data_IF_740021320980
#
_entry.id   IF_740021320980
#
_cell.length_a   1.000
_cell.length_b   1.000
_cell.length_c   1.000
_cell.angle_alpha   90.00
_cell.angle_beta   90.00
_cell.angle_gamma   90.00
#
_symmetry.space_group_name_H-M   'P 1'
#
loop_
_entity.id
_entity.type
_entity.pdbx_description
1 polymer ?
#
# COMPACT_ATOMS: atom_id res chain seq x y z
N UNK A 1 -25.32 -1.39 2.89
CA UNK A 1 -24.12 -1.56 3.25
C UNK A 1 -24.24 -2.74 4.43
N UNK A 2 -22.92 -3.41 4.67
CA UNK A 2 -22.97 -4.53 5.11
C UNK A 2 -21.59 -4.83 5.60
N UNK A 3 -21.74 -5.54 6.84
CA UNK A 3 -20.39 -6.12 7.22
C UNK A 3 -19.70 -5.27 8.71
N UNK A 4 -20.60 -4.55 8.80
CA UNK A 4 -20.09 -3.47 10.28
C UNK A 4 -19.76 -4.25 11.36
N UNK A 5 -19.81 -5.35 11.32
CA UNK A 5 -18.49 -5.77 12.96
C UNK A 5 -17.01 -6.31 11.98
N UNK A 6 -17.22 -6.18 10.90
CA UNK A 6 -15.59 -6.18 9.78
C UNK A 6 -14.83 -4.82 10.00
N UNK A 7 -15.46 -3.89 10.75
CA UNK A 7 -14.86 -2.28 10.71
C UNK A 7 -13.54 -2.12 11.48
N UNK A 8 -13.46 -2.93 12.01
CA UNK A 8 -11.73 -3.02 12.79
C UNK A 8 -10.75 -3.60 11.83
N UNK A 9 -10.97 -3.91 11.06
CA UNK A 9 -9.73 -4.92 9.85
C UNK A 9 -8.81 -3.64 9.16
N UNK A 10 -7.92 -3.67 9.46
CA UNK A 10 -6.74 -2.88 8.91
C UNK A 10 -6.49 -2.83 6.97
N UNK A 11 -7.11 -1.56 7.14
CA UNK A 11 -6.46 -1.50 5.48
C UNK A 11 -4.93 -1.00 5.59
N UNK A 12 -4.24 -1.97 4.58
CA UNK A 12 -3.05 -1.67 4.32
C UNK A 12 -2.58 -1.53 2.82
N UNK A 13 -3.75 -1.44 1.87
CA UNK A 13 -3.40 -0.74 0.96
C UNK A 13 -4.89 -1.07 -0.28
N UNK A 14 -5.13 -0.02 -1.45
CA UNK A 14 -5.82 0.01 -2.28
C UNK A 14 -6.10 -0.74 -3.71
N UNK A 15 -6.67 -1.73 -3.94
CA UNK A 15 -6.40 -2.81 -5.15
C UNK A 15 -8.23 -2.39 -5.80
N UNK A 16 -8.47 -2.52 -7.25
CA UNK A 16 -9.49 -2.15 -8.01
C UNK A 16 -10.01 -3.88 -8.79
N UNK A 17 -11.04 -3.70 -8.47
CA UNK A 17 -11.95 -4.98 -8.87
C UNK A 17 -13.12 -4.34 -10.18
N UNK A 18 -12.32 -4.40 -11.84
CA UNK A 18 -13.15 -4.79 -12.49
C UNK A 18 -12.41 -5.80 -13.53
N UNK A 19 -12.50 -6.81 -13.15
CA UNK A 19 -12.53 -8.21 -13.81
C UNK A 19 -12.97 -9.29 -12.71
N UNK A 20 -13.66 -10.55 -13.51
CA UNK A 20 -14.33 -11.60 -13.06
C UNK A 20 -13.73 -12.63 -12.03
N UNK A 21 -12.08 -12.37 -11.81
CA UNK A 21 -11.38 -12.98 -11.21
C UNK A 21 -10.29 -12.29 -10.74
N UNK A 22 -10.61 -10.83 -10.35
CA UNK A 22 -9.67 -9.58 -9.72
C UNK A 22 -9.47 -9.83 -7.99
N UNK A 23 -10.29 -10.52 -7.28
CA UNK A 23 -9.87 -10.83 -5.80
C UNK A 23 -8.89 -12.18 -5.89
N UNK A 24 -8.48 -12.45 -6.99
CA UNK A 24 -7.40 -14.12 -6.74
C UNK A 24 -6.03 -13.15 -6.91
N UNK A 25 -6.04 -11.82 -7.57
CA UNK A 25 -4.69 -11.12 -7.39
C UNK A 25 -4.85 -10.39 -6.06
N UNK A 26 -5.74 -10.23 -4.83
CA UNK A 26 -5.32 -9.79 -3.49
C UNK A 26 -4.23 -10.33 -2.95
N UNK A 27 -3.48 -9.42 -2.31
CA UNK A 27 -2.48 -9.64 -1.46
C UNK A 27 -2.73 -9.50 0.18
N UNK A 28 -4.23 -9.41 0.26
CA UNK A 28 -4.67 -9.30 1.77
C UNK A 28 -4.53 -7.74 2.27
N UNK A 29 -5.45 -7.43 3.12
CA UNK A 29 -5.71 -6.26 3.77
C UNK A 29 -6.00 -5.31 2.63
N UNK A 30 -6.37 -5.55 1.61
CA UNK A 30 -6.61 -4.09 0.21
C UNK A 30 -7.58 -3.87 0.63
N UNK A 31 -8.36 -2.71 0.80
CA UNK A 31 -9.69 -2.24 0.24
C UNK A 31 -9.82 -2.47 -0.90
N UNK A 32 -10.97 -3.01 -1.74
CA UNK A 32 -11.37 -3.41 -3.07
C UNK A 32 -12.30 -2.50 -3.09
N UNK A 33 -11.51 -1.85 -4.67
CA UNK A 33 -12.74 -0.71 -5.27
C UNK A 33 -13.59 -1.42 -6.11
N UNK A 34 -15.02 -0.97 -7.10
CA UNK A 34 -15.17 -1.39 -7.72
C UNK A 34 -16.31 -0.33 -8.38
N UNK A 35 -16.32 -0.17 -9.33
CA UNK A 35 -17.26 -0.04 -10.21
C UNK A 35 -18.92 -0.45 -10.34
N UNK A 36 -19.07 -1.62 -9.64
CA UNK A 36 -20.15 -2.83 -9.65
C UNK A 36 -20.23 -3.19 -11.18
N UNK A 37 -19.03 -2.67 -12.21
CA UNK A 37 -19.55 -3.34 -13.64
C UNK A 37 -19.59 -4.49 -13.90
N UNK A 38 -18.79 -5.28 -12.92
CA UNK A 38 -18.51 -6.72 -13.03
C UNK A 38 -19.36 -7.72 -12.35
N UNK A 39 -19.77 -7.14 -11.36
CA UNK A 39 -21.16 -7.62 -10.67
C UNK A 39 -22.93 -7.69 -11.32
N UNK A 40 -22.27 -6.58 -11.77
CA UNK A 40 -23.93 -6.46 -13.00
C UNK A 40 -23.57 -7.44 -14.11
N UNK A 41 -22.55 -7.58 -14.99
CA UNK A 41 -22.32 -8.41 -15.48
C UNK A 41 -22.02 -10.10 -15.40
N UNK A 42 -22.14 -10.33 -14.17
CA UNK A 42 -21.59 -11.62 -13.54
C UNK A 42 -22.05 -11.65 -12.05
N UNK A 43 -23.58 -11.83 -11.72
CA UNK A 43 -23.79 -11.98 -10.29
C UNK A 43 -23.55 -12.71 -9.11
N UNK A 44 -22.59 -13.70 -9.65
CA UNK A 44 -22.48 -15.17 -9.37
C UNK A 44 -20.77 -14.75 -8.74
N UNK A 45 -19.99 -13.49 -8.98
CA UNK A 45 -18.78 -13.50 -8.89
C UNK A 45 -18.24 -13.24 -7.41
N UNK A 46 -19.30 -12.38 -6.76
CA UNK A 46 -19.47 -11.74 -5.42
C UNK A 46 -19.20 -13.51 -4.18
N UNK A 47 -20.19 -14.23 -4.78
CA UNK A 47 -20.39 -15.59 -3.93
C UNK A 47 -19.46 -16.62 -4.10
N UNK A 48 -18.87 -16.60 -5.60
CA UNK A 48 -17.73 -17.44 -5.61
C UNK A 48 -16.16 -17.12 -5.60
N UNK A 49 -16.24 -15.96 -5.33
CA UNK A 49 -15.05 -14.71 -4.45
C UNK A 49 -15.18 -15.49 -2.82
N UNK A 50 -16.43 -15.00 -2.42
CA UNK A 50 -16.18 -15.81 -1.12
C UNK A 50 -16.43 -17.04 -0.83
N UNK A 51 -17.34 -18.09 -1.97
CA UNK A 51 -16.53 -18.95 -1.52
C UNK A 51 -15.38 -20.09 -1.72
N UNK A 52 -14.61 -19.27 -2.80
CA UNK A 52 -12.95 -19.72 -2.73
C UNK A 52 -12.02 -18.97 -1.62
N UNK A 53 -12.54 -18.07 -0.66
CA UNK A 53 -11.85 -17.41 0.54
C UNK A 53 -11.25 -15.92 0.29
N UNK A 54 -11.39 -15.70 -1.05
CA UNK A 54 -10.82 -14.14 -1.29
C UNK A 54 -11.03 -13.18 -0.94
N UNK A 55 -12.39 -12.82 -0.88
CA UNK A 55 -13.05 -11.85 -0.08
C UNK A 55 -12.44 -11.22 0.92
N UNK A 56 -12.04 -12.74 1.91
CA UNK A 56 -12.04 -12.69 3.48
C UNK A 56 -10.92 -12.02 4.01
N UNK A 57 -9.99 -11.90 2.95
CA UNK A 57 -8.55 -12.12 2.56
C UNK A 57 -8.30 -10.01 2.87
N UNK A 58 -9.58 -9.53 2.02
CA UNK A 58 -9.59 -8.00 1.55
C UNK A 58 -9.34 -7.34 3.34
N UNK A 59 -9.57 -6.13 3.46
CA UNK A 59 -10.26 -5.22 4.52
C UNK A 59 -11.54 -4.89 4.29
N UNK A 60 -12.03 -4.99 3.09
CA UNK A 60 -13.71 -4.24 2.86
C UNK A 60 -13.89 -4.02 1.24
N UNK A 61 -14.74 -3.95 0.83
CA UNK A 61 -15.18 -3.48 -0.39
C UNK A 61 -15.96 -2.49 -0.24
N UNK A 62 -15.65 -1.40 -1.79
CA UNK A 62 -16.27 -0.21 -1.85
C UNK A 62 -16.72 -0.65 -3.06
N UNK A 63 -18.55 0.04 -3.21
CA UNK A 63 -18.94 0.02 -4.74
C UNK A 63 -19.08 1.71 -4.93
N UNK A 64 -18.72 2.05 -6.07
CA UNK A 64 -19.29 3.06 -6.96
C UNK A 64 -20.52 3.06 -7.06
N UNK A 65 -21.64 3.22 -6.70
CA UNK A 65 -22.97 3.42 -7.18
C UNK A 65 -23.42 4.41 -8.08
N UNK A 66 -24.63 3.93 -8.79
CA UNK A 66 -25.25 4.59 -9.92
C UNK A 66 -24.92 4.16 -11.51
N UNK A 67 -23.58 4.39 -11.37
CA UNK A 67 -23.39 3.96 -12.93
C UNK A 67 -23.94 2.30 -13.39
N UNK A 68 -23.57 1.43 -12.50
CA UNK A 68 -23.97 0.21 -12.94
C UNK A 68 -24.70 -0.52 -12.20
N UNK A 69 -24.53 -0.47 -11.11
CA UNK A 69 -25.73 -0.71 -9.75
C UNK A 69 -26.39 0.60 -8.87
N UNK A 70 -27.24 0.54 -9.24
CA UNK A 70 -28.51 1.69 -8.73
C UNK A 70 -28.65 0.69 -7.32
N UNK A 71 -28.65 -0.04 -6.69
CA UNK A 71 -28.99 -0.73 -6.07
C UNK A 71 -27.99 -2.31 -6.02
N UNK A 72 -27.39 -2.26 -4.36
CA UNK A 72 -26.52 -3.90 -3.97
C UNK A 72 -27.79 -4.85 -3.99
N UNK A 73 -27.69 -6.18 -4.63
CA UNK A 73 -28.56 -7.08 -4.09
C UNK A 73 -28.39 -7.26 -2.57
N UNK A 74 -29.71 -8.14 -2.18
CA UNK A 74 -29.74 -8.39 -0.68
C UNK A 74 -28.89 -9.30 -0.50
N UNK A 75 -28.99 -9.95 -1.27
CA UNK A 75 -28.17 -11.63 -0.96
C UNK A 75 -26.42 -11.37 -1.17
N UNK A 76 -25.73 -10.27 -1.78
CA UNK A 76 -24.80 -9.73 -1.81
C UNK A 76 -24.58 -9.31 -0.72
N UNK A 77 -25.65 -8.47 0.29
CA UNK A 77 -25.05 -7.83 1.42
C UNK A 77 -25.37 -8.64 2.65
N UNK A 78 -25.54 -10.10 2.50
CA UNK A 78 -26.06 -10.85 3.54
C UNK A 78 -24.80 -11.49 3.54
N UNK A 79 -24.00 -11.83 1.98
CA UNK A 79 -22.47 -12.59 2.07
C UNK A 79 -21.77 -11.54 3.25
N UNK A 80 -21.70 -10.38 2.98
CA UNK A 80 -20.62 -9.49 3.72
C UNK A 80 -21.13 -9.27 4.60
N UNK A 81 -22.27 -9.24 5.28
CA UNK A 81 -22.51 -9.60 6.90
C UNK A 81 -22.38 -10.72 7.36
N UNK A 82 -22.32 -11.80 6.89
CA UNK A 82 -22.00 -13.60 7.26
C UNK A 82 -20.94 -13.58 7.41
N UNK A 83 -20.01 -12.97 6.55
CA UNK A 83 -18.10 -13.19 6.56
C UNK A 83 -17.62 -11.87 7.27
N UNK A 84 -17.60 -11.08 7.93
CA UNK A 84 -17.75 -10.01 8.64
C UNK A 84 -16.82 -9.13 8.04
N UNK A 85 -17.27 -8.88 6.70
CA UNK A 85 -16.42 -8.17 5.40
C UNK A 85 -16.89 -6.87 5.70
N UNK A 86 -16.49 -5.50 5.80
CA UNK A 86 -17.00 -4.09 5.40
C UNK A 86 -17.43 -3.89 3.89
N UNK A 87 -18.73 -3.70 3.64
CA UNK A 87 -18.96 -3.18 2.47
C UNK A 87 -19.70 -1.75 2.40
N UNK A 88 -18.92 -1.14 1.62
CA UNK A 88 -19.17 0.29 1.83
C UNK A 88 -19.68 1.09 0.45
N UNK A 89 -20.76 1.76 0.58
CA UNK A 89 -21.22 2.16 -1.10
C UNK A 89 -20.68 3.87 -1.20
N UNK A 90 -19.94 4.21 -2.03
CA UNK A 90 -19.21 5.16 -2.57
C UNK A 90 -20.23 6.04 -3.43
N UNK A 91 -20.31 6.92 -3.25
CA UNK A 91 -21.56 8.07 -4.07
C UNK A 91 -21.05 8.43 -5.05
N UNK A 92 -21.76 8.77 -6.68
CA UNK A 92 -21.00 8.70 -7.72
C UNK A 92 -20.15 10.04 -7.98
N UNK A 93 -20.94 10.89 -7.19
CA UNK A 93 -20.09 12.42 -7.35
C UNK A 93 -18.75 12.37 -6.60
N UNK A 94 -18.02 11.75 -5.95
CA UNK A 94 -16.76 11.38 -5.50
C UNK A 94 -16.10 11.03 -6.66
N UNK A 95 -14.90 11.31 -7.18
CA UNK A 95 -13.90 11.33 -7.75
C UNK A 95 -12.65 10.06 -7.27
N UNK A 96 -13.00 9.11 -7.76
CA UNK A 96 -12.22 8.22 -7.73
C UNK A 96 -10.76 8.49 -6.79
N UNK A 97 -10.18 8.77 -7.76
CA UNK A 97 -8.68 9.44 -7.10
C UNK A 97 -8.30 9.93 -6.57
N UNK A 98 -9.28 10.52 -5.85
CA UNK A 98 -9.25 11.58 -4.67
C UNK A 98 -9.46 10.21 -3.21
N UNK A 99 -10.34 9.56 -3.61
CA UNK A 99 -11.02 8.63 -2.70
C UNK A 99 -9.54 7.61 -2.67
N UNK A 100 -9.20 7.42 -4.04
CA UNK A 100 -7.56 6.61 -3.81
C UNK A 100 -6.48 7.08 -3.06
N UNK A 101 -6.29 8.19 -3.43
CA UNK A 101 -5.49 9.16 -2.72
C UNK A 101 -5.90 9.24 -1.10
N UNK A 102 -6.71 9.78 -1.04
CA UNK A 102 -6.58 10.27 0.73
C UNK A 102 -6.76 8.74 1.19
N UNK A 103 -7.22 7.39 0.48
CA UNK A 103 -6.68 6.32 1.73
C UNK A 103 -5.16 5.75 1.62
N UNK A 104 -4.64 6.09 0.74
CA UNK A 104 -3.04 5.84 0.35
C UNK A 104 -2.41 6.80 1.61
N UNK A 105 -2.44 8.12 1.30
CA UNK A 105 -2.00 8.62 2.11
C UNK A 105 -2.30 8.51 3.67
N UNK A 106 -3.63 8.36 3.94
CA UNK A 106 -3.73 7.78 5.15
C UNK A 106 -3.20 6.43 6.20
N UNK A 107 -2.86 5.09 4.89
CA UNK A 107 -2.20 3.71 4.75
C UNK A 107 -0.66 4.21 5.14
N UNK A 108 -0.53 5.17 4.81
CA UNK A 108 0.82 5.63 4.25
C UNK A 108 2.01 6.26 5.61
N UNK A 109 0.68 7.68 6.48
CA UNK A 109 0.94 8.04 7.40
C UNK A 109 0.86 7.08 8.72
N UNK A 110 -0.11 6.27 8.57
CA UNK A 110 0.08 5.47 9.61
C UNK A 110 1.24 4.41 9.74
N UNK A 111 1.64 4.04 8.87
CA UNK A 111 2.85 2.83 8.62
C UNK A 111 4.49 4.27 8.90
N UNK A 112 3.91 5.43 8.40
CA UNK A 112 5.00 6.12 9.14
C UNK A 112 5.09 6.03 10.72
N UNK A 113 3.69 6.12 11.33
CA UNK A 113 3.77 6.58 12.93
C UNK A 113 4.13 5.46 13.52
N UNK A 114 3.98 4.36 12.87
CA UNK A 114 4.09 3.27 13.84
C UNK A 114 5.63 2.73 13.78
N UNK A 115 6.82 2.91 12.58
CA UNK A 115 7.45 3.17 12.38
C UNK A 115 8.72 4.03 12.96
N UNK A 116 8.07 5.33 13.54
CA UNK A 116 8.19 6.28 14.38
C UNK A 116 8.11 5.55 16.34
N UNK A 117 7.20 5.15 16.44
CA UNK A 117 6.88 4.06 17.91
C UNK A 117 8.34 2.98 17.95
N UNK A 118 8.41 2.42 16.56
CA UNK A 118 9.48 1.54 16.97
C UNK A 118 10.70 2.31 16.97
N UNK A 119 11.33 3.59 16.64
CA UNK A 119 12.57 4.05 16.60
C UNK A 119 12.39 4.86 17.73
N UNK A 120 11.62 5.19 18.37
CA UNK A 120 11.67 6.28 19.93
C UNK A 120 12.40 6.33 20.94
N UNK A 121 13.65 5.07 20.38
CA UNK A 121 15.33 5.33 20.76
C UNK A 121 16.36 6.35 20.15
N UNK A 122 15.87 6.52 18.58
CA UNK A 122 16.75 6.91 18.03
C UNK A 122 16.57 8.54 17.52
N UNK A 123 15.32 9.04 17.93
CA UNK A 123 15.12 10.76 17.58
C UNK A 123 15.94 11.48 18.24
N UNK A 124 17.18 11.19 19.10
CA UNK A 124 17.96 11.90 19.54
C UNK A 124 18.89 12.69 18.46
N UNK A 125 18.95 12.47 17.53
CA UNK A 125 20.62 12.29 16.11
C UNK A 125 19.57 13.42 14.98
N UNK A 126 18.45 13.69 15.27
CA UNK A 126 17.77 14.16 13.73
C UNK A 126 17.19 15.47 13.79
N UNK A 127 17.33 16.43 14.83
CA UNK A 127 17.08 17.74 14.80
C UNK A 127 17.49 19.13 14.47
N UNK A 128 18.58 18.60 13.21
CA UNK A 128 18.73 19.45 12.62
C UNK A 128 18.22 19.27 10.84
N UNK A 129 17.51 18.17 10.37
CA UNK A 129 16.88 17.95 9.90
C UNK A 129 15.43 18.13 9.23
N UNK A 130 15.15 18.70 8.11
CA UNK A 130 14.04 18.85 7.08
C UNK A 130 13.21 17.77 7.54
N UNK A 131 11.27 17.96 7.73
CA UNK A 131 10.26 17.51 8.09
C UNK A 131 10.78 15.54 6.51
N UNK A 132 10.39 16.43 5.86
CA UNK A 132 11.04 15.46 4.23
C UNK A 132 12.31 14.60 4.91
N UNK A 133 13.52 15.18 5.16
CA UNK A 133 14.61 14.18 4.80
C UNK A 133 14.35 13.62 6.45
N UNK A 134 13.54 13.90 7.17
CA UNK A 134 13.34 13.02 8.86
C UNK A 134 12.48 11.84 8.27
N UNK A 135 11.72 12.10 7.70
CA UNK A 135 10.63 10.93 7.08
C UNK A 135 11.41 9.70 6.58
N UNK A 136 12.00 10.48 5.62
CA UNK A 136 13.20 9.37 4.29
C UNK A 136 14.09 8.45 5.12
N UNK A 137 15.15 9.50 5.69
CA UNK A 137 15.80 8.67 6.70
C UNK A 137 14.95 7.77 7.83
N UNK A 138 14.15 7.75 8.50
CA UNK A 138 13.62 6.92 9.42
C UNK A 138 12.89 5.34 8.15
N UNK A 139 12.76 5.63 6.98
CA UNK A 139 12.40 4.32 6.01
C UNK A 139 13.62 4.11 6.05
N UNK A 140 14.61 4.63 5.49
CA UNK A 140 15.95 4.25 5.06
C UNK A 140 16.29 2.82 6.18
N UNK A 141 15.96 3.82 7.71
CA UNK A 141 16.38 2.93 8.79
C UNK A 141 15.62 1.86 9.39
N UNK A 142 14.53 2.12 8.66
CA UNK A 142 13.83 0.53 8.96
C UNK A 142 14.19 -0.12 8.23
N UNK A 143 14.05 0.04 6.73
CA UNK A 143 15.01 -1.19 5.49
C UNK A 143 15.85 -1.73 6.26
N UNK A 144 16.58 -0.99 6.64
CA UNK A 144 18.12 -1.74 7.22
C UNK A 144 18.02 -2.17 8.47
N UNK A 145 17.17 -2.18 9.38
CA UNK A 145 16.90 -2.89 10.52
C UNK A 145 16.07 -4.11 10.31
N UNK A 146 15.64 -4.38 9.63
CA UNK A 146 14.41 -5.59 8.66
C UNK A 146 15.43 -6.46 8.12
N UNK A 147 16.32 -5.87 6.86
CA UNK A 147 17.11 -6.11 5.75
C UNK A 147 18.23 -6.89 6.02
N UNK A 148 18.71 -6.21 7.44
CA UNK A 148 19.95 -6.53 8.24
C UNK A 148 21.33 -5.93 7.41
N UNK A 149 20.46 -4.87 5.57
CA UNK A 149 21.68 -4.53 5.06
C UNK A 149 21.22 -3.65 4.60
N UNK A 150 22.33 -2.56 4.73
CA UNK A 150 21.77 -0.81 4.69
C UNK A 150 21.34 -0.39 3.20
N UNK A 151 20.58 0.59 3.53
CA UNK A 151 20.04 1.08 2.53
C UNK A 151 19.84 2.69 2.06
N UNK A 152 19.85 2.83 0.56
CA UNK A 152 20.50 4.23 0.37
C UNK A 152 19.43 4.53 -0.78
N UNK A 153 18.35 6.21 -0.64
CA UNK A 153 17.40 6.54 -1.53
C UNK A 153 18.64 7.93 -2.20
N UNK A 154 18.40 7.86 -3.86
CA UNK A 154 18.72 9.03 -4.57
C UNK A 154 17.41 9.69 -4.89
N UNK A 155 17.48 10.71 -4.72
CA UNK A 155 16.43 12.03 -5.36
C UNK A 155 16.74 12.41 -6.47
N UNK A 156 16.64 12.28 -7.47
CA UNK A 156 17.03 12.56 -8.82
C UNK A 156 16.08 14.12 -9.23
N UNK A 157 15.53 14.21 -8.78
CA UNK A 157 14.70 15.42 -9.17
C UNK A 157 15.45 16.82 -8.41
N UNK A 158 15.84 16.26 -6.65
CA UNK A 158 16.62 17.32 -5.64
C UNK A 158 17.73 17.08 -6.07
N UNK A 159 18.68 16.10 -6.80
CA UNK A 159 20.13 15.80 -6.54
C UNK A 159 20.70 15.32 -5.40
N UNK A 160 19.57 14.85 -4.41
CA UNK A 160 20.10 14.59 -2.92
C UNK A 160 19.93 12.97 -2.54
N UNK A 161 21.50 13.01 -1.88
CA UNK A 161 21.37 11.43 -1.34
C UNK A 161 20.74 11.16 0.21
N UNK A 162 20.06 10.33 0.14
CA UNK A 162 19.85 9.57 1.52
C UNK A 162 20.21 8.43 1.89
N UNK A 163 20.45 8.19 3.03
CA UNK A 163 20.89 7.16 3.30
C UNK A 163 20.66 6.67 5.08
N UNK A 164 20.92 5.76 5.05
CA UNK A 164 19.89 4.42 6.08
C UNK A 164 20.74 4.68 7.74
N UNK A 165 22.14 4.45 7.37
CA UNK A 165 22.84 4.48 8.40
C UNK A 165 24.87 4.97 7.65
N UNK A 166 25.23 5.28 8.57
CA UNK A 166 27.62 5.32 8.00
C UNK A 166 27.57 4.59 7.82
N UNK A 167 26.73 3.53 7.81
CA UNK A 167 27.22 1.34 7.74
C UNK A 167 27.66 1.83 5.95
N UNK A 168 26.26 2.36 5.07
CA UNK A 168 26.48 2.33 4.24
C UNK A 168 27.39 3.06 3.19
N UNK A 169 28.05 4.30 3.75
CA UNK A 169 28.55 5.21 3.06
C UNK A 169 30.59 4.38 3.58
N UNK A 170 30.34 3.65 4.14
CA UNK A 170 31.87 3.07 4.68
C UNK A 170 31.68 1.90 3.83
N UNK A 171 30.91 1.07 3.37
CA UNK A 171 30.96 -0.55 3.03
C UNK A 171 31.53 0.34 1.47
N UNK A 172 30.27 1.21 0.59
CA UNK A 172 30.46 1.76 -0.75
C UNK A 172 32.37 2.39 -0.68
N UNK A 173 32.91 2.61 0.07
CA UNK A 173 33.57 3.49 -0.26
C UNK A 173 34.95 2.81 0.74
N UNK A 174 34.87 1.49 1.05
CA UNK A 174 35.63 0.39 1.27
C UNK A 174 35.80 -0.96 -0.03
N UNK A 175 34.58 -0.50 -0.77
CA UNK A 175 34.44 -0.86 -1.95
C UNK A 175 35.12 -0.01 -3.40
N UNK A 176 35.24 1.39 -3.05
CA UNK A 176 36.01 2.29 -4.48
C UNK A 176 34.60 2.89 -4.96
N UNK A 177 32.97 2.52 -4.50
CA UNK A 177 32.16 3.32 -5.17
C UNK A 177 32.07 4.60 -4.49
N UNK A 178 31.79 5.34 -6.14
CA UNK A 178 31.09 6.91 -5.38
C UNK A 178 29.43 7.03 -5.71
N UNK A 179 28.80 8.04 -5.50
CA UNK A 179 27.22 7.93 -5.21
C UNK A 179 26.65 7.29 -6.88
N UNK A 180 27.24 8.30 -7.57
CA UNK A 180 26.92 8.19 -8.92
C UNK A 180 26.97 6.78 -9.42
N UNK A 181 27.83 5.74 -9.30
CA UNK A 181 27.99 4.33 -9.68
C UNK A 181 26.71 3.31 -9.42
N UNK A 182 26.08 3.88 -8.13
CA UNK A 182 24.56 3.41 -8.28
C UNK A 182 23.59 3.34 -9.11
N UNK A 183 24.29 4.15 -10.49
CA UNK A 183 22.59 4.14 -11.30
C UNK A 183 23.61 4.54 -12.76
N UNK A 184 25.07 4.59 -12.32
CA UNK A 184 25.91 4.83 -13.68
C UNK A 184 27.11 4.41 -13.45
N UNK A 185 27.28 2.90 -12.95
CA UNK A 185 28.37 2.16 -12.93
C UNK A 185 29.55 2.07 -13.56
N UNK A 186 31.14 2.89 -13.37
CA UNK A 186 32.41 3.30 -13.43
C UNK A 186 33.05 1.84 -13.78
N UNK A 187 32.66 0.43 -12.84
CA UNK A 187 33.56 -0.37 -12.94
C UNK A 187 32.69 -1.39 -13.27
N UNK A 188 33.02 -2.65 -13.95
CA UNK A 188 32.63 -4.06 -14.15
C UNK A 188 30.76 -4.58 -13.66
N UNK A 189 30.14 -4.51 -14.04
CA UNK A 189 28.38 -4.79 -13.05
C UNK A 189 27.63 -6.27 -13.90
N UNK A 190 27.32 -6.47 -12.90
CA UNK A 190 26.15 -7.86 -13.29
C UNK A 190 25.15 -7.28 -14.09
N UNK A 191 24.16 -6.76 -14.67
CA UNK A 191 22.38 -6.45 -15.16
C UNK A 191 21.72 -7.52 -15.25
N UNK A 192 21.20 -7.64 -13.75
CA UNK A 192 19.81 -8.56 -14.08
C UNK A 192 18.71 -7.87 -14.30
N UNK A 193 18.20 -7.83 -15.36
CA UNK A 193 16.38 -7.42 -16.01
C UNK A 193 15.62 -8.40 -15.73
N UNK A 194 15.09 -8.62 -14.76
CA UNK A 194 13.55 -9.27 -14.07
C UNK A 194 12.63 -8.73 -15.49
#
# INVERSE_FOLDING_TARGET
MAGAKGLHREIQGITVMEAPNAFHWTKGKELVLSSGYVIAKEPDCIEKAFREGSVQKSAGMMIKRERYLEKIPEEILELFDQYEVPLISMPFSAPWMEVMSQINTAVLNRTIRRLRINTSHMTFQMSNFSYKEQKIKRILQAMEAEMVFPAFLYDFVEEEAYYSSMNFQKIAKGFGLETEDFWEPSMPYTRHIL
#
